data_IF_620105638955
#
_entry.id   IF_620105638955
#
_cell.length_a   1.000
_cell.length_b   1.000
_cell.length_c   1.000
_cell.angle_alpha   90.00
_cell.angle_beta   90.00
_cell.angle_gamma   90.00
#
_symmetry.space_group_name_H-M   'P 1'
#
loop_
_entity.id
_entity.type
_entity.pdbx_description
1 polymer ?
#
# COMPACT_ATOMS: atom_id res chain seq x y z
N UNK A 1 4.84 19.41 4.53
CA UNK A 1 4.31 18.57 5.42
C UNK A 1 3.19 17.29 5.12
N UNK A 2 3.23 16.51 5.05
CA UNK A 2 2.49 14.89 4.88
C UNK A 2 1.42 14.82 5.41
N UNK A 3 0.43 15.04 4.34
CA UNK A 3 -1.59 14.57 4.81
C UNK A 3 -1.71 13.82 3.85
N UNK A 4 -2.71 13.10 4.83
CA UNK A 4 -3.06 12.06 3.90
C UNK A 4 -4.49 12.25 3.56
N UNK A 5 -4.37 12.04 2.27
CA UNK A 5 -5.88 12.71 1.88
C UNK A 5 -7.59 12.27 2.07
N UNK A 6 -8.59 12.61 2.01
CA UNK A 6 -9.57 11.86 2.48
C UNK A 6 -9.55 10.67 1.59
N UNK A 7 -9.97 9.75 2.42
CA UNK A 7 -10.27 8.56 1.46
C UNK A 7 -11.84 7.92 2.23
N UNK A 8 -12.68 8.52 2.87
CA UNK A 8 -13.57 7.45 3.27
C UNK A 8 -14.75 7.08 2.16
N UNK A 9 -14.54 7.70 1.57
CA UNK A 9 -15.24 7.32 0.33
C UNK A 9 -14.64 5.66 -0.24
N UNK A 10 -13.55 5.57 -0.11
CA UNK A 10 -13.18 4.64 -0.54
C UNK A 10 -13.06 2.96 0.23
N UNK A 11 -13.79 3.30 1.40
CA UNK A 11 -13.62 1.79 2.48
C UNK A 11 -15.24 1.36 1.77
N UNK A 12 -14.88 -0.13 1.76
CA UNK A 12 -15.54 -0.80 1.15
C UNK A 12 -15.68 -1.31 -0.27
N UNK A 13 -14.82 -0.62 -1.22
CA UNK A 13 -14.45 -0.84 -2.35
C UNK A 13 -14.03 -2.33 -2.90
N UNK A 14 -14.55 -2.72 -3.64
CA UNK A 14 -13.98 -4.29 -3.74
C UNK A 14 -12.53 -4.64 -4.64
N UNK A 15 -12.16 -5.64 -4.41
CA UNK A 15 -11.26 -5.91 -5.17
C UNK A 15 -10.79 -6.31 -6.54
N UNK A 16 -9.98 -5.84 -7.40
CA UNK A 16 -9.99 -6.20 -9.28
C UNK A 16 -8.29 -6.44 -9.10
N UNK A 17 -8.32 -7.73 -9.78
CA UNK A 17 -6.41 -7.89 -10.30
C UNK A 17 -6.55 -6.29 -10.96
N UNK A 18 -5.07 -5.99 -11.09
CA UNK A 18 -5.30 -4.73 -12.11
C UNK A 18 -6.19 -3.51 -11.64
N UNK A 19 -6.49 -3.45 -10.89
CA UNK A 19 -8.15 -2.55 -10.53
C UNK A 19 -7.08 -1.01 -10.11
N UNK A 20 -7.12 -0.34 -10.75
CA UNK A 20 -6.89 1.29 -10.22
C UNK A 20 -7.94 2.61 -10.38
N UNK A 21 -9.46 1.77 -9.90
CA UNK A 21 -10.10 2.88 -9.61
C UNK A 21 -10.76 3.36 -10.78
N UNK A 22 -12.46 3.89 -10.62
CA UNK A 22 -12.75 4.47 -9.18
C UNK A 22 -13.37 3.08 -8.46
N UNK A 23 -14.04 2.35 -9.07
CA UNK A 23 -14.80 1.39 -8.68
C UNK A 23 -14.29 0.19 -7.51
N UNK A 24 -13.39 0.09 -8.17
CA UNK A 24 -12.41 -1.63 -8.03
C UNK A 24 -10.61 -1.13 -7.97
N UNK A 25 -9.80 -1.89 -6.98
CA UNK A 25 -8.67 -1.54 -6.53
C UNK A 25 -8.32 -2.90 -6.56
N UNK A 26 -7.00 -2.98 -6.68
CA UNK A 26 -5.99 -4.14 -6.22
C UNK A 26 -4.75 -3.28 -5.12
N UNK A 27 -4.33 -3.70 -4.26
CA UNK A 27 -3.44 -3.43 -3.30
C UNK A 27 -2.73 -2.13 -3.36
N UNK A 28 -1.59 -2.41 -4.85
CA UNK A 28 -0.95 -0.98 -5.09
C UNK A 28 -1.53 0.02 -6.12
N UNK A 29 -2.83 -0.48 -6.91
CA UNK A 29 -3.75 0.28 -7.48
C UNK A 29 -4.62 1.72 -6.39
N UNK A 30 -4.93 1.00 -5.19
CA UNK A 30 -5.16 1.56 -3.72
C UNK A 30 -4.06 2.70 -3.55
N UNK A 31 -3.15 2.14 -3.46
CA UNK A 31 -1.93 3.16 -3.18
C UNK A 31 -1.60 4.26 -4.04
N UNK A 32 -1.79 4.27 -5.26
CA UNK A 32 -1.72 4.87 -6.49
C UNK A 32 -2.90 5.96 -6.65
N UNK A 33 -4.09 5.28 -6.10
CA UNK A 33 -5.11 6.55 -5.88
C UNK A 33 -4.88 7.51 -4.36
N UNK A 34 -4.42 6.78 -4.15
CA UNK A 34 -4.21 7.58 -2.58
C UNK A 34 -3.07 8.55 -2.78
N UNK A 35 -1.97 8.37 -3.41
CA UNK A 35 -1.34 9.32 -3.84
C UNK A 35 -1.30 10.21 -4.45
N UNK A 36 -2.77 9.80 -5.49
CA UNK A 36 -3.03 11.07 -6.48
C UNK A 36 -4.02 11.94 -5.73
N UNK A 37 -3.96 11.54 -5.30
CA UNK A 37 -5.40 12.42 -4.24
C UNK A 37 -4.15 13.33 -3.15
N UNK A 38 -3.26 12.70 -2.95
CA UNK A 38 -2.56 13.63 -2.17
C UNK A 38 -1.28 14.63 -3.44
N UNK A 39 -1.33 14.82 -4.53
CA UNK A 39 -0.73 15.33 -5.48
C UNK A 39 0.26 14.89 -5.75
N UNK A 40 0.34 13.26 -5.56
CA UNK A 40 2.27 12.84 -5.56
C UNK A 40 1.30 11.95 -6.78
N UNK A 41 2.36 11.36 -7.62
CA UNK A 41 2.24 10.55 -8.91
C UNK A 41 3.38 9.65 -8.63
N UNK A 42 2.70 8.22 -8.23
CA UNK A 42 3.69 6.96 -8.05
C UNK A 42 3.79 6.32 -9.49
N UNK A 43 4.83 5.47 -9.31
CA UNK A 43 4.97 4.73 -10.67
C UNK A 43 4.47 3.59 -10.96
N UNK A 44 3.43 3.42 -11.90
CA UNK A 44 2.42 2.38 -11.36
C UNK A 44 3.32 1.31 -12.60
N UNK A 45 3.22 -0.04 -11.42
CA UNK A 45 4.16 -1.17 -11.80
C UNK A 45 2.86 -2.06 -12.25
N UNK A 46 2.89 -3.15 -13.44
CA UNK A 46 2.37 -3.89 -13.85
C UNK A 46 1.42 -4.86 -12.74
N UNK A 47 0.12 -4.83 -12.95
CA UNK A 47 -0.24 -5.81 -12.11
C UNK A 47 -0.28 -6.84 -13.06
N UNK A 48 -0.56 -8.23 -12.12
CA UNK A 48 -0.55 -9.53 -12.34
C UNK A 48 -1.71 -10.06 -11.41
N UNK A 49 -2.31 -11.28 -11.95
CA UNK A 49 -3.08 -11.93 -10.43
C UNK A 49 -2.09 -13.19 -9.70
N UNK A 50 -0.77 -12.85 -10.43
CA UNK A 50 0.05 -13.69 -9.18
C UNK A 50 1.09 -13.33 -8.42
N UNK A 51 0.72 -13.82 -7.01
CA UNK A 51 1.16 -12.65 -6.11
C UNK A 51 2.48 -12.99 -5.96
N UNK A 52 3.01 -13.49 -6.58
CA UNK A 52 4.66 -14.14 -6.62
C UNK A 52 5.15 -12.29 -7.63
N UNK A 53 4.28 -12.39 -8.88
CA UNK A 53 4.69 -11.31 -9.63
C UNK A 53 4.36 -9.94 -9.20
N UNK A 54 3.46 -9.62 -8.35
CA UNK A 54 2.89 -8.97 -7.85
C UNK A 54 4.29 -8.04 -6.84
N UNK A 55 4.68 -9.02 -5.90
CA UNK A 55 5.72 -8.81 -5.02
C UNK A 55 7.04 -7.99 -5.61
N UNK A 56 7.01 -9.28 -6.45
CA UNK A 56 8.78 -9.15 -7.26
C UNK A 56 8.90 -7.50 -7.83
N UNK A 57 7.41 -6.89 -8.64
CA UNK A 57 7.79 -5.62 -9.29
C UNK A 57 7.66 -4.69 -8.23
N UNK A 58 6.82 -4.68 -6.94
CA UNK A 58 7.09 -3.78 -6.23
C UNK A 58 8.37 -3.17 -5.84
N UNK A 59 8.97 -4.95 -5.29
CA UNK A 59 10.23 -5.17 -5.12
C UNK A 59 11.36 -4.04 -5.44
N UNK A 60 10.92 -4.53 -7.36
CA UNK A 60 12.31 -4.10 -7.96
C UNK A 60 12.08 -2.29 -8.07
N UNK A 61 10.75 -1.88 -8.16
CA UNK A 61 10.27 -0.63 -7.84
C UNK A 61 10.95 0.41 -7.08
N UNK A 62 10.45 -0.35 -5.70
CA UNK A 62 11.30 -0.02 -4.51
C UNK A 62 12.47 0.52 -4.50
N UNK A 63 13.15 -0.28 -4.87
CA UNK A 63 14.62 -0.19 -5.12
C UNK A 63 15.35 1.52 -5.62
N UNK A 64 14.19 2.00 -6.84
CA UNK A 64 14.34 2.74 -7.36
C UNK A 64 13.66 4.49 -6.98
N UNK A 65 12.48 4.34 -6.35
CA UNK A 65 11.80 5.11 -6.01
C UNK A 65 11.51 5.38 -4.44
N UNK A 66 12.08 4.34 -3.75
CA UNK A 66 11.56 4.26 -2.30
C UNK A 66 12.45 4.15 -1.28
N UNK A 67 12.34 4.71 0.33
CA UNK A 67 13.50 3.86 0.97
C UNK A 67 13.18 3.40 1.94
N UNK A 68 14.03 2.53 2.35
CA UNK A 68 13.08 1.72 3.96
C UNK A 68 13.57 2.69 4.77
N UNK A 69 12.52 2.73 5.67
CA UNK A 69 12.70 3.11 6.53
C UNK A 69 11.84 2.67 7.95
N UNK A 70 12.40 2.87 9.67
CA UNK A 70 11.67 1.75 10.61
C UNK A 70 10.75 2.40 11.28
N UNK A 71 10.33 3.56 11.55
CA UNK A 71 8.78 4.35 11.64
C UNK A 71 8.20 4.76 11.08
N UNK A 72 7.06 4.40 10.60
CA UNK A 72 6.13 4.66 9.69
C UNK A 72 5.57 6.18 9.90
N UNK A 73 5.55 6.90 8.60
CA UNK A 73 4.75 8.63 8.60
C UNK A 73 3.99 8.09 7.38
N UNK A 74 2.90 9.02 7.78
CA UNK A 74 1.75 9.11 6.73
C UNK A 74 1.94 8.78 5.36
N UNK A 75 1.49 8.20 4.50
CA UNK A 75 1.67 7.75 2.70
C UNK A 75 2.96 6.76 2.78
N UNK A 76 3.64 6.23 3.86
CA UNK A 76 4.49 5.12 3.93
C UNK A 76 3.73 4.36 3.11
N UNK A 77 4.82 3.47 2.43
CA UNK A 77 4.05 2.09 1.82
C UNK A 77 4.55 1.21 2.85
N UNK A 78 3.27 -0.41 3.30
CA UNK A 78 4.07 -0.94 4.43
C UNK A 78 3.76 -2.40 3.53
N UNK A 79 4.63 -3.24 3.56
CA UNK A 79 4.70 -4.49 2.91
C UNK A 79 4.35 -5.30 3.98
N UNK A 80 3.53 -6.59 3.50
CA UNK A 80 2.95 -7.98 4.33
C UNK A 80 3.59 -8.89 3.25
N UNK A 81 3.48 -9.99 4.16
CA UNK A 81 3.82 -11.40 3.55
C UNK A 81 2.28 -11.88 4.05
N UNK A 82 1.77 -12.30 3.76
CA UNK A 82 0.03 -13.19 3.33
C UNK A 82 0.23 -14.59 3.27
N UNK A 83 1.04 -14.87 1.84
CA UNK A 83 1.43 -15.83 1.62
C UNK A 83 2.89 -16.95 1.50
N UNK A 84 3.27 -17.41 2.00
CA UNK A 84 4.17 -17.99 2.53
C UNK A 84 4.76 -17.90 1.04
N UNK A 85 6.93 -17.76 1.43
CA UNK A 85 7.58 -17.70 0.36
C UNK A 85 7.64 -16.26 -0.08
N UNK A 86 7.36 -15.25 -0.19
CA UNK A 86 7.06 -14.41 -0.96
C UNK A 86 6.73 -13.05 -0.20
N UNK A 87 6.32 -11.88 -0.18
CA UNK A 87 6.13 -10.45 0.21
C UNK A 87 5.22 -10.29 -1.17
N UNK A 88 3.72 -10.37 -1.22
CA UNK A 88 2.42 -10.49 -1.98
C UNK A 88 1.26 -9.19 -1.95
N UNK A 89 1.71 -8.55 -0.55
CA UNK A 89 0.29 -7.40 -0.02
C UNK A 89 1.47 -5.96 0.28
N UNK A 90 0.21 -4.44 0.37
CA UNK A 90 1.11 -3.64 0.75
C UNK A 90 -0.69 -2.58 1.73
N UNK A 91 -0.44 -2.11 1.91
CA UNK A 91 -1.12 -1.28 2.58
C UNK A 91 -0.28 0.68 2.44
N UNK A 92 -1.25 1.15 2.84
CA UNK A 92 -0.79 2.78 3.01
C UNK A 92 -0.89 3.43 4.39
N UNK A 93 0.11 3.66 5.09
CA UNK A 93 0.03 3.93 6.38
C UNK A 93 -0.63 5.58 6.68
N UNK A 94 -1.94 5.63 7.21
CA UNK A 94 -2.34 6.76 7.75
C UNK A 94 -2.35 7.65 8.71
N UNK A 95 -1.31 7.61 9.55
CA UNK A 95 -1.31 7.57 10.73
C UNK A 95 -2.05 7.03 12.19
N UNK A 96 -1.50 7.28 13.66
CA UNK A 96 -2.32 6.94 14.22
C UNK A 96 -2.23 5.57 14.48
N UNK A 97 -1.01 4.93 14.04
CA UNK A 97 -0.92 3.39 13.59
C UNK A 97 -1.70 2.61 12.74
N UNK A 98 -2.64 2.90 12.01
CA UNK A 98 -3.79 2.19 11.16
C UNK A 98 -3.24 2.70 9.66
N UNK A 99 -3.71 1.42 8.93
CA UNK A 99 -3.13 1.19 7.67
C UNK A 99 -4.54 1.42 6.80
N UNK A 100 -4.42 1.74 5.22
CA UNK A 100 -5.48 1.41 4.66
C UNK A 100 -5.11 0.28 3.53
N UNK A 101 -5.50 -0.67 3.03
CA UNK A 101 -5.20 -1.49 2.20
C UNK A 101 -6.37 -2.53 1.55
N UNK A 102 -6.68 -3.08 0.50
CA UNK A 102 -7.40 -4.10 0.03
C UNK A 102 -6.71 -5.52 -0.33
N UNK A 103 -7.44 -6.54 0.19
CA UNK A 103 -7.10 -7.95 -0.62
C UNK A 103 -8.10 -8.48 -1.37
N UNK A 104 -7.84 -9.30 -2.01
CA UNK A 104 -8.57 -10.37 -2.53
C UNK A 104 -9.45 -10.82 -1.67
N UNK A 105 -11.02 -10.98 -1.89
CA UNK A 105 -12.17 -11.31 -0.96
C UNK A 105 -12.27 -10.24 0.54
N UNK A 106 -11.30 -9.28 0.21
CA UNK A 106 -11.68 -8.30 1.28
C UNK A 106 -11.65 -6.68 0.58
N UNK A 107 -12.73 -6.03 1.36
CA UNK A 107 -12.70 -4.89 0.19
C UNK A 107 -12.04 -3.55 0.92
N UNK A 108 -11.58 -2.51 0.64
CA UNK A 108 -10.66 -1.34 1.10
C UNK A 108 -11.15 -0.83 2.78
N UNK A 109 -10.64 -1.91 3.83
CA UNK A 109 -10.67 -1.55 5.13
C UNK A 109 -9.18 -0.60 5.94
N UNK A 110 -9.46 -0.37 6.58
CA UNK A 110 -8.51 0.30 7.70
C UNK A 110 -8.20 0.00 8.93
N UNK A 111 -6.84 -0.62 9.02
CA UNK A 111 -6.67 -1.33 9.98
C UNK A 111 -5.61 -1.44 11.20
N UNK A 112 -5.58 -1.66 12.28
CA UNK A 112 -4.27 -1.42 13.19
C UNK A 112 -3.19 -2.28 13.09
N UNK A 113 -1.99 -1.55 13.02
CA UNK A 113 -0.87 -2.31 12.13
C UNK A 113 -0.25 -2.51 13.61
N UNK A 114 -0.65 -2.41 15.09
CA UNK A 114 -0.11 -3.36 16.17
C UNK A 114 -0.87 -4.42 16.51
N UNK A 115 -2.14 -4.91 15.97
CA UNK A 115 -2.67 -5.97 15.71
C UNK A 115 -1.60 -7.36 16.02
N UNK A 116 -1.77 -8.45 16.69
CA UNK A 116 -0.67 -9.40 15.99
C UNK A 116 -0.77 -9.99 14.86
N UNK A 117 -1.67 -10.06 14.14
CA UNK A 117 -1.76 -10.67 12.89
C UNK A 117 -0.96 -9.57 11.47
N UNK A 118 -1.20 -8.61 11.86
CA UNK A 118 -0.54 -7.36 10.57
C UNK A 118 1.22 -7.39 11.33
N UNK A 119 1.33 -7.41 12.70
CA UNK A 119 2.25 -7.29 13.24
C UNK A 119 3.69 -8.43 12.60
N UNK A 120 3.17 -9.43 12.73
CA UNK A 120 3.54 -10.89 12.59
C UNK A 120 3.98 -10.83 10.66
N UNK A 121 2.88 -10.17 10.30
CA UNK A 121 3.21 -10.19 8.34
C UNK A 121 3.61 -8.75 8.13
N UNK A 122 4.42 -8.03 8.76
CA UNK A 122 4.74 -6.84 8.22
C UNK A 122 6.76 -7.02 7.99
N UNK A 123 7.00 -7.26 6.92
CA UNK A 123 8.33 -7.11 5.68
C UNK A 123 9.20 -5.99 5.32
N UNK A 124 8.17 -4.74 6.10
CA UNK A 124 9.07 -3.70 5.93
C UNK A 124 8.33 -1.95 5.42
N UNK A 125 8.93 -1.05 5.83
CA UNK A 125 8.45 0.42 5.85
C UNK A 125 9.10 0.95 4.40
N UNK A 126 8.44 1.53 3.47
CA UNK A 126 8.86 2.03 2.76
C UNK A 126 8.38 3.62 2.26
N UNK A 127 9.40 4.52 1.84
CA UNK A 127 8.51 5.76 1.90
C UNK A 127 9.30 6.87 0.67
N UNK A 128 8.03 6.72 -0.17
CA UNK A 128 8.29 7.66 -1.51
C UNK A 128 9.31 8.64 -1.36
N UNK A 129 10.19 8.46 -2.30
CA UNK A 129 11.66 9.82 -2.34
C UNK A 129 10.67 10.83 -2.65
N UNK A 130 9.51 10.84 -3.70
CA UNK A 130 8.93 12.01 -3.98
C UNK A 130 8.37 12.75 -2.97
N UNK A 131 8.22 11.92 -1.68
CA UNK A 131 7.47 13.15 -0.68
C UNK A 131 8.03 14.35 0.25
N UNK A 132 7.44 15.06 0.29
CA UNK A 132 8.26 16.17 1.02
C UNK A 132 9.14 15.96 2.01
N UNK A 133 10.04 16.48 2.67
CA UNK A 133 11.07 15.79 3.76
C UNK A 133 10.01 16.84 4.72
N UNK A 134 9.58 16.58 5.91
CA UNK A 134 9.20 17.15 7.04
C UNK A 134 9.84 18.06 7.93
#
# INVERSE_FOLDING_TARGET
MRHVPLYTDLLGKPFEYGGRGPDAFDCYGLAVELYRRAGLALPDYASTDDPAGQGAGFMHGAEHHFQQVNIPQELDIILFQVLPRFVSHCGVYVGHGRFIHIMSKISVACEDLATPIWQHRQRGIYRFKGLPHA
#
